data_IF_979200924126
#
_entry.id   IF_979200924126
#
_cell.length_a   1.000
_cell.length_b   1.000
_cell.length_c   1.000
_cell.angle_alpha   90.00
_cell.angle_beta   90.00
_cell.angle_gamma   90.00
#
_symmetry.space_group_name_H-M   'P 1'
#
loop_
_entity.id
_entity.type
_entity.pdbx_description
1 polymer ?
#
# COMPACT_ATOMS: atom_id res chain seq x y z
N UNK A 1 12.40 0.53 -5.50
CA UNK A 1 13.37 1.76 -4.83
C UNK A 1 13.07 2.91 -4.04
N UNK A 2 11.78 3.88 -5.11
CA UNK A 2 11.29 4.93 -4.11
C UNK A 2 10.91 4.80 -3.02
N UNK A 3 10.19 3.73 -3.40
CA UNK A 3 9.27 3.68 -1.64
C UNK A 3 10.19 3.01 -0.72
N UNK A 4 10.78 1.76 -0.51
CA UNK A 4 11.78 1.54 -0.02
C UNK A 4 12.83 2.78 1.09
N UNK A 5 13.26 3.68 0.07
CA UNK A 5 14.38 4.84 0.46
C UNK A 5 13.34 5.97 1.26
N UNK A 6 12.29 6.40 0.97
CA UNK A 6 11.10 6.62 1.59
C UNK A 6 10.64 6.51 3.03
N UNK A 7 10.49 5.24 3.08
CA UNK A 7 9.49 4.91 4.53
C UNK A 7 11.33 4.62 5.34
N UNK A 8 12.32 4.36 4.91
CA UNK A 8 13.29 4.43 5.70
C UNK A 8 13.21 6.14 6.28
N UNK A 9 13.73 6.68 5.62
CA UNK A 9 13.57 8.38 5.77
C UNK A 9 12.84 8.99 7.19
N UNK A 10 11.14 8.38 6.50
CA UNK A 10 10.37 8.64 7.35
C UNK A 10 10.19 8.16 8.97
N UNK A 11 10.85 6.82 8.79
CA UNK A 11 11.21 6.30 10.12
C UNK A 11 12.28 6.86 10.57
N UNK A 12 13.42 7.68 9.98
CA UNK A 12 14.52 8.23 10.80
C UNK A 12 13.55 9.69 11.19
N UNK A 13 12.81 10.11 10.33
CA UNK A 13 12.37 11.49 10.47
C UNK A 13 11.21 11.42 11.67
N UNK A 14 10.73 10.47 11.73
CA UNK A 14 9.78 10.45 13.03
C UNK A 14 10.53 10.06 14.52
N UNK A 15 11.74 9.45 14.51
CA UNK A 15 12.43 9.21 15.64
C UNK A 15 13.14 10.62 15.82
N UNK A 16 13.81 11.15 14.71
CA UNK A 16 14.39 12.70 15.09
C UNK A 16 13.39 13.22 15.84
N UNK A 17 12.61 14.03 15.14
CA UNK A 17 11.24 14.64 15.68
C UNK A 17 10.69 14.52 17.12
N UNK A 18 10.08 13.24 16.96
CA UNK A 18 10.00 12.79 18.49
C UNK A 18 11.05 13.21 19.43
N UNK A 19 12.14 12.45 19.62
CA UNK A 19 13.11 13.26 20.54
C UNK A 19 13.74 14.47 20.22
N UNK A 20 13.55 15.38 19.82
CA UNK A 20 13.55 16.34 19.62
C UNK A 20 12.38 17.23 20.43
N UNK A 21 11.25 16.58 20.26
CA UNK A 21 9.81 16.83 20.70
C UNK A 21 10.06 16.98 22.32
N UNK A 22 10.47 15.75 22.93
CA UNK A 22 10.53 15.39 24.04
C UNK A 22 10.85 16.42 25.57
N UNK A 23 11.73 17.08 25.26
CA UNK A 23 11.90 18.21 26.22
C UNK A 23 10.64 19.50 26.25
N UNK A 24 10.22 19.78 24.99
CA UNK A 24 8.61 20.37 25.16
C UNK A 24 6.98 19.44 25.81
N UNK A 25 7.30 18.38 25.35
CA UNK A 25 6.25 17.69 25.79
C UNK A 25 6.65 17.02 27.41
N UNK A 26 7.94 16.97 27.60
CA UNK A 26 8.10 16.84 29.14
C UNK A 26 7.62 17.80 30.23
N UNK A 27 8.11 19.29 29.50
CA UNK A 27 7.80 20.40 30.23
C UNK A 27 6.57 21.11 29.97
N UNK A 28 5.29 20.42 29.02
CA UNK A 28 4.35 20.95 29.19
C UNK A 28 3.22 20.76 30.51
N UNK A 29 2.13 21.53 30.84
CA UNK A 29 1.71 21.82 31.77
C UNK A 29 0.84 20.38 32.33
N UNK A 30 0.63 19.69 31.40
CA UNK A 30 -0.27 18.48 31.14
C UNK A 30 0.82 17.55 30.74
N UNK A 31 1.59 16.30 31.29
CA UNK A 31 2.48 15.52 30.48
C UNK A 31 1.62 13.99 30.59
N UNK A 32 2.20 13.73 29.38
CA UNK A 32 1.85 12.60 28.40
C UNK A 32 1.73 11.35 30.08
N UNK A 33 0.88 10.76 30.32
CA UNK A 33 0.22 9.27 30.97
C UNK A 33 0.60 7.72 30.25
N UNK A 34 1.42 7.04 31.29
CA UNK A 34 2.10 5.79 30.59
C UNK A 34 1.48 4.69 31.19
N UNK A 35 0.49 4.03 30.42
CA UNK A 35 -0.43 2.87 30.64
C UNK A 35 0.65 1.47 29.80
N UNK A 36 0.89 0.45 30.51
CA UNK A 36 2.01 -0.52 30.04
C UNK A 36 0.79 -1.37 29.19
N UNK A 37 -0.20 -1.93 29.91
CA UNK A 37 -1.35 -2.24 29.43
C UNK A 37 -2.75 -2.17 29.14
N UNK A 38 -3.10 -2.05 28.17
CA UNK A 38 -4.97 -1.48 28.11
C UNK A 38 -5.32 -2.83 26.89
N UNK A 39 -6.21 -3.53 27.95
CA UNK A 39 -6.58 -4.69 27.59
C UNK A 39 -8.06 -4.28 26.45
N UNK A 40 -8.79 -2.96 26.47
CA UNK A 40 -9.46 -2.44 25.40
C UNK A 40 -9.06 -1.82 24.48
N UNK A 41 -7.64 -2.28 24.15
CA UNK A 41 -7.19 -1.73 22.74
C UNK A 41 -6.65 -2.62 22.22
N UNK A 42 -6.09 -3.62 23.13
CA UNK A 42 -5.76 -5.18 22.72
C UNK A 42 -6.60 -5.24 21.13
N UNK A 43 -7.53 -5.65 20.86
CA UNK A 43 -8.32 -5.89 19.66
C UNK A 43 -7.94 -4.80 18.65
N UNK A 44 -8.03 -3.54 19.02
CA UNK A 44 -7.73 -2.56 17.78
C UNK A 44 -5.96 -2.54 17.60
N UNK A 45 -5.43 -3.00 18.45
CA UNK A 45 -3.84 -3.46 17.85
C UNK A 45 -3.76 -4.52 17.15
N UNK A 46 -4.04 -5.71 17.65
CA UNK A 46 -3.85 -6.59 16.74
C UNK A 46 -4.37 -6.90 15.54
N UNK A 47 -5.46 -5.95 15.06
CA UNK A 47 -6.46 -5.56 13.60
C UNK A 47 -5.70 -4.64 12.94
N UNK A 48 -4.66 -3.94 13.72
CA UNK A 48 -3.69 -2.78 13.22
C UNK A 48 -2.69 -3.56 12.66
N UNK A 49 -1.94 -4.05 13.33
CA UNK A 49 -0.76 -4.95 13.40
C UNK A 49 -0.72 -5.91 12.40
N UNK A 50 -2.02 -6.71 12.00
CA UNK A 50 -2.57 -7.71 11.08
C UNK A 50 -2.57 -7.15 9.61
N UNK A 51 -3.36 -6.18 9.35
CA UNK A 51 -3.23 -5.53 8.48
C UNK A 51 -1.88 -4.96 7.99
N UNK A 52 -1.42 -4.31 9.27
CA UNK A 52 0.64 -3.64 8.69
C UNK A 52 1.26 -4.56 8.15
N UNK A 53 1.15 -6.14 7.75
CA UNK A 53 1.89 -7.43 7.70
C UNK A 53 0.51 -8.15 6.17
N UNK A 54 -0.12 -6.75 5.87
CA UNK A 54 -1.02 -7.67 4.87
C UNK A 54 -0.10 -7.85 3.79
N UNK A 55 0.52 -8.31 2.97
CA UNK A 55 1.25 -8.30 1.84
C UNK A 55 0.56 -9.48 0.96
N UNK A 56 0.60 -10.37 1.51
CA UNK A 56 0.68 -11.63 0.97
C UNK A 56 0.58 -11.51 -0.73
N UNK A 57 -0.68 -11.35 -1.46
CA UNK A 57 -0.83 -11.77 -2.55
C UNK A 57 0.17 -10.92 -3.14
N UNK A 58 1.06 -9.95 -3.33
CA UNK A 58 1.83 -9.70 -4.24
C UNK A 58 3.47 -10.67 -4.14
N UNK A 59 3.08 -11.37 -2.62
CA UNK A 59 4.21 -12.75 -3.13
C UNK A 59 4.27 -12.97 -3.99
N UNK A 60 3.33 -13.87 -4.66
CA UNK A 60 3.25 -14.72 -5.97
C UNK A 60 4.09 -14.36 -6.74
N UNK A 61 4.22 -12.84 -7.66
CA UNK A 61 4.73 -11.73 -7.95
C UNK A 61 5.69 -12.04 -7.66
N UNK A 62 6.30 -11.34 -6.98
CA UNK A 62 7.72 -10.88 -6.55
C UNK A 62 8.62 -12.34 -6.62
N UNK A 63 8.23 -13.22 -5.90
CA UNK A 63 8.79 -14.73 -6.26
C UNK A 63 8.85 -15.31 -7.55
N UNK A 64 8.13 -15.01 -8.24
CA UNK A 64 8.47 -15.44 -10.39
C UNK A 64 9.27 -14.79 -10.54
N UNK A 65 9.24 -12.99 -9.97
CA UNK A 65 10.37 -12.61 -10.92
C UNK A 65 11.73 -12.28 -9.57
N UNK A 66 12.00 -12.92 -9.26
CA UNK A 66 13.29 -13.48 -8.68
C UNK A 66 14.43 -14.15 -9.31
N UNK A 67 15.17 -13.79 -9.40
CA UNK A 67 16.64 -14.31 -10.00
C UNK A 67 16.70 -15.85 -9.70
N UNK A 68 16.50 -15.46 -8.68
CA UNK A 68 16.86 -17.22 -7.96
C UNK A 68 15.29 -17.36 -6.50
N UNK A 69 14.84 -18.43 -7.33
CA UNK A 69 12.85 -18.20 -6.62
C UNK A 69 13.69 -19.27 -5.20
N UNK A 70 15.05 -20.38 -5.22
CA UNK A 70 15.13 -20.93 -4.00
C UNK A 70 15.72 -20.68 -2.72
N UNK A 71 15.59 -19.02 -2.62
CA UNK A 71 16.22 -18.26 -1.59
C UNK A 71 14.41 -17.33 -1.28
N UNK A 72 13.51 -17.97 -1.40
CA UNK A 72 12.15 -16.90 -1.49
C UNK A 72 11.95 -16.87 0.23
N UNK A 73 12.06 -18.13 0.36
CA UNK A 73 11.98 -18.28 1.96
C UNK A 73 12.58 -16.78 2.78
N UNK A 74 14.04 -17.44 3.00
CA UNK A 74 15.19 -16.03 3.26
C UNK A 74 15.07 -14.88 2.93
N UNK A 75 14.81 -14.37 1.80
CA UNK A 75 14.17 -12.96 1.03
C UNK A 75 12.87 -12.64 2.03
N UNK A 76 11.94 -13.57 2.02
CA UNK A 76 10.42 -13.23 2.55
C UNK A 76 10.83 -12.79 3.91
N UNK A 77 11.44 -13.52 4.68
CA UNK A 77 12.02 -13.68 6.79
C UNK A 77 12.75 -12.37 6.58
N UNK A 78 13.90 -11.75 5.57
CA UNK A 78 14.36 -10.80 6.04
C UNK A 78 13.85 -9.26 5.67
N UNK A 79 13.00 -9.68 4.69
CA UNK A 79 12.02 -8.27 4.35
C UNK A 79 10.65 -8.08 5.58
N UNK A 80 10.08 -8.85 5.81
CA UNK A 80 9.01 -9.26 6.86
C UNK A 80 9.64 -8.95 8.32
N UNK A 81 11.27 -9.20 8.80
CA UNK A 81 12.17 -8.91 9.98
C UNK A 81 11.95 -7.43 9.96
N UNK A 82 12.79 -6.84 8.69
CA UNK A 82 12.80 -5.26 8.68
C UNK A 82 11.46 -4.76 8.50
N UNK A 83 10.31 -4.72 8.43
CA UNK A 83 9.44 -4.21 8.12
C UNK A 83 8.98 -4.16 10.01
N UNK A 84 9.36 -5.14 10.69
CA UNK A 84 8.98 -5.33 12.13
C UNK A 84 9.68 -4.58 12.87
N UNK A 85 11.11 -4.52 12.47
CA UNK A 85 12.15 -3.79 13.32
C UNK A 85 11.81 -2.37 13.41
N UNK A 86 11.44 -1.90 11.89
CA UNK A 86 10.74 -0.47 11.44
C UNK A 86 9.53 -0.17 11.84
N UNK A 87 8.47 -0.62 12.49
CA UNK A 87 7.42 -0.47 13.16
C UNK A 87 7.66 -0.13 14.81
N UNK A 88 8.25 -1.30 15.12
CA UNK A 88 9.20 -1.31 16.73
C UNK A 88 9.55 -0.25 17.11
N UNK A 89 10.81 0.19 16.20
CA UNK A 89 11.14 1.48 16.64
C UNK A 89 10.34 2.70 16.64
N UNK A 90 9.39 2.87 15.68
CA UNK A 90 8.22 4.10 15.57
C UNK A 90 7.58 3.79 16.29
N UNK A 91 7.10 2.65 17.24
CA UNK A 91 5.98 2.03 18.28
C UNK A 91 7.13 2.78 19.46
N UNK A 92 8.01 2.62 19.54
CA UNK A 92 8.57 2.61 20.98
C UNK A 92 8.95 4.04 21.15
N UNK A 93 9.59 4.73 19.80
CA UNK A 93 9.37 6.59 19.84
C UNK A 93 8.56 6.97 20.05
N UNK A 94 7.54 6.67 19.49
CA UNK A 94 5.94 7.34 19.41
C UNK A 94 5.68 7.64 20.72
N UNK A 95 5.81 6.13 21.12
CA UNK A 95 5.23 5.50 23.12
C UNK A 95 5.89 6.70 24.10
N UNK A 96 7.16 6.29 23.99
CA UNK A 96 8.09 6.72 25.09
C UNK A 96 8.35 8.07 25.32
N UNK A 97 7.78 9.16 23.92
CA UNK A 97 7.55 10.33 23.86
C UNK A 97 6.34 11.13 24.30
N UNK A 98 5.43 10.60 23.76
CA UNK A 98 3.92 10.74 23.80
C UNK A 98 3.17 10.45 24.71
N UNK A 99 3.42 8.96 25.02
CA UNK A 99 2.78 8.24 25.90
C UNK A 99 1.10 7.53 25.45
N UNK A 100 -0.01 8.16 26.52
CA UNK A 100 -0.96 7.63 26.04
C UNK A 100 -1.54 8.46 25.32
N UNK A 101 -0.94 10.49 25.12
CA UNK A 101 -1.16 10.59 24.34
C UNK A 101 -1.14 10.40 22.13
N UNK A 102 -0.35 9.50 22.26
CA UNK A 102 -0.22 9.13 20.77
C UNK A 102 -0.82 9.23 19.72
N UNK A 103 -1.61 9.81 18.62
CA UNK A 103 -2.23 9.52 18.08
C UNK A 103 -1.75 8.95 16.74
N UNK A 104 -3.17 8.88 15.88
CA UNK A 104 -2.92 7.71 14.40
C UNK A 104 -3.48 9.02 13.28
N UNK A 105 -2.60 9.63 12.16
CA UNK A 105 -1.55 8.76 12.07
C UNK A 105 -0.48 9.40 13.65
N UNK A 106 0.92 8.91 13.59
CA UNK A 106 2.02 9.48 14.69
C UNK A 106 2.44 11.09 14.00
N UNK A 107 2.02 12.00 12.66
CA UNK A 107 2.70 12.97 12.11
C UNK A 107 2.08 14.24 13.14
N UNK A 108 0.90 13.16 13.34
CA UNK A 108 -0.60 14.77 13.96
C UNK A 108 0.56 15.06 15.41
N UNK A 109 1.17 14.48 15.70
CA UNK A 109 1.77 14.47 17.38
C UNK A 109 3.19 15.11 16.94
N UNK A 110 3.86 14.78 15.92
CA UNK A 110 5.27 15.90 15.57
C UNK A 110 5.41 17.05 15.74
N UNK A 111 6.68 17.75 16.17
CA UNK A 111 6.47 19.24 15.61
C UNK A 111 6.74 19.72 14.39
N UNK A 112 5.64 20.53 14.27
CA UNK A 112 5.59 21.42 12.62
C UNK A 112 7.15 21.61 12.32
N UNK A 113 6.79 21.22 11.42
CA UNK A 113 7.72 22.09 10.37
C UNK A 113 8.46 21.96 9.33
N UNK A 114 9.46 21.88 8.40
CA UNK A 114 10.25 21.36 7.06
C UNK A 114 10.12 19.60 6.82
N UNK A 115 11.15 19.38 7.96
CA UNK A 115 11.45 17.80 7.82
C UNK A 115 9.93 17.04 8.30
N UNK A 116 8.69 17.42 8.74
CA UNK A 116 7.82 16.74 8.56
C UNK A 116 7.08 16.67 7.45
N UNK A 117 7.31 18.74 7.17
CA UNK A 117 5.77 18.26 5.59
C UNK A 117 6.93 17.33 4.76
N UNK A 118 8.23 17.45 4.64
CA UNK A 118 8.57 16.51 3.31
C UNK A 118 8.61 15.30 3.85
N UNK A 119 8.60 14.71 5.09
CA UNK A 119 8.52 13.33 5.13
C UNK A 119 7.02 12.98 5.01
N UNK A 120 6.11 14.21 5.26
CA UNK A 120 4.40 13.82 5.05
C UNK A 120 4.12 13.39 3.13
N UNK A 121 5.16 14.90 2.58
CA UNK A 121 4.72 14.81 1.40
C UNK A 121 5.25 13.41 0.83
N UNK A 122 6.27 13.20 1.32
CA UNK A 122 7.23 11.73 0.55
C UNK A 122 6.29 10.14 1.13
N UNK A 123 5.72 10.30 2.06
CA UNK A 123 4.71 8.98 1.99
C UNK A 123 3.92 9.33 1.35
N UNK A 124 3.01 10.31 1.21
CA UNK A 124 2.04 10.70 0.59
C UNK A 124 2.19 9.90 -1.03
N UNK A 125 3.02 10.74 -1.75
CA UNK A 125 3.33 10.08 -2.98
C UNK A 125 3.77 8.47 -3.21
N UNK A 126 4.22 8.36 -2.08
CA UNK A 126 4.40 6.78 -1.90
C UNK A 126 3.23 5.67 -1.78
N UNK A 127 2.71 6.09 -0.37
CA UNK A 127 1.44 5.61 -0.24
C UNK A 127 0.58 5.57 -2.03
N UNK A 128 0.32 6.51 -2.38
CA UNK A 128 0.02 7.20 -3.65
C UNK A 128 0.58 6.00 -5.09
N UNK A 129 1.73 5.87 -5.17
CA UNK A 129 2.56 4.81 -6.16
C UNK A 129 2.50 3.24 -5.76
N UNK A 130 2.14 2.90 -4.42
CA UNK A 130 2.10 1.94 -3.99
C UNK A 130 0.31 1.36 -4.26
N UNK A 131 -0.53 1.79 -4.16
CA UNK A 131 -2.36 1.63 -3.91
C UNK A 131 -2.30 1.14 -5.14
N UNK A 132 -2.17 1.96 -6.58
CA UNK A 132 -2.53 0.18 -7.71
C UNK A 132 -1.88 -0.51 -8.32
N UNK A 133 -0.70 -0.46 -7.69
CA UNK A 133 0.15 -1.80 -7.70
C UNK A 133 -0.48 -2.88 -6.51
N UNK A 134 -1.19 -2.34 -5.69
CA UNK A 134 -1.51 -3.47 -4.49
C UNK A 134 -2.71 -4.09 -5.33
N UNK A 135 -3.75 -3.20 -6.07
CA UNK A 135 -4.95 -3.30 -6.32
C UNK A 135 -5.18 -4.22 -7.65
N UNK A 136 -3.66 -3.76 -8.21
CA UNK A 136 -3.60 -4.75 -9.15
C UNK A 136 -3.20 -6.26 -8.87
N UNK A 137 -1.87 -6.30 -8.21
CA UNK A 137 -2.09 -7.68 -8.06
C UNK A 137 -3.24 -8.41 -6.86
N UNK A 138 -4.00 -7.90 -6.01
CA UNK A 138 -5.25 -8.40 -5.88
C UNK A 138 -6.00 -8.83 -6.79
N UNK A 139 -6.12 -7.68 -7.95
CA UNK A 139 -7.01 -8.09 -8.78
C UNK A 139 -7.03 -9.18 -9.96
N UNK A 140 -5.29 -10.04 -9.50
CA UNK A 140 -4.99 -10.90 -10.78
C UNK A 140 -5.24 -12.02 -10.12
N UNK A 141 -4.72 -11.74 -8.57
CA UNK A 141 -4.82 -13.27 -7.74
C UNK A 141 -6.50 -13.80 -7.60
N UNK A 142 -7.94 -12.73 -7.73
CA UNK A 142 -9.02 -12.86 -7.35
C UNK A 142 -9.72 -13.61 -8.91
N UNK A 143 -8.88 -13.24 -10.36
CA UNK A 143 -9.32 -13.44 -11.30
C UNK A 143 -8.68 -14.67 -11.78
N UNK A 144 -7.96 -15.23 -10.97
CA UNK A 144 -7.51 -16.40 -11.39
C UNK A 144 -7.83 -17.65 -10.63
N UNK A 145 -8.64 -16.72 -9.25
CA UNK A 145 -9.08 -17.99 -8.41
C UNK A 145 -10.82 -18.36 -8.80
N UNK A 146 -11.05 -17.04 -9.60
CA UNK A 146 -12.62 -17.07 -10.16
C UNK A 146 -12.62 -17.68 -11.68
N UNK A 147 -11.09 -18.52 -12.02
CA UNK A 147 -10.82 -19.27 -12.95
C UNK A 147 -11.48 -18.07 -14.50
N UNK A 148 -11.11 -16.33 -14.10
CA UNK A 148 -11.52 -15.45 -15.17
C UNK A 148 -10.09 -16.10 -15.76
N UNK A 149 -10.06 -16.91 -16.61
CA UNK A 149 -8.85 -17.34 -17.35
C UNK A 149 -9.11 -17.72 -19.17
N UNK A 150 -8.30 -17.48 -19.96
CA UNK A 150 -8.76 -18.16 -20.86
C UNK A 150 -8.96 -19.72 -21.76
N UNK A 151 -9.04 -20.36 -20.58
CA UNK A 151 -9.06 -21.82 -20.97
C UNK A 151 -10.86 -21.47 -21.07
N UNK A 152 -11.33 -21.00 -20.41
CA UNK A 152 -12.79 -20.71 -19.85
C UNK A 152 -13.68 -20.09 -20.91
N UNK A 153 -12.99 -19.01 -21.13
CA UNK A 153 -13.88 -18.03 -21.50
C UNK A 153 -13.09 -17.40 -23.10
N UNK A 154 -14.26 -16.64 -23.89
CA UNK A 154 -14.26 -15.63 -24.89
C UNK A 154 -13.01 -14.92 -25.11
N UNK A 155 -12.20 -14.59 -25.42
CA UNK A 155 -11.35 -12.98 -25.76
C UNK A 155 -11.97 -12.25 -25.18
N UNK A 156 -13.03 -11.77 -25.68
CA UNK A 156 -13.77 -10.51 -25.32
C UNK A 156 -14.78 -10.46 -24.16
N UNK A 157 -15.03 -11.92 -23.60
CA UNK A 157 -16.02 -11.99 -22.86
C UNK A 157 -14.99 -12.36 -21.41
N UNK A 158 -13.96 -12.55 -21.59
CA UNK A 158 -12.70 -12.42 -20.29
C UNK A 158 -12.02 -11.05 -20.24
N UNK A 159 -12.18 -10.14 -21.67
CA UNK A 159 -11.85 -8.72 -21.76
C UNK A 159 -12.67 -7.96 -20.54
N UNK A 160 -14.19 -8.23 -21.11
CA UNK A 160 -15.18 -7.64 -20.47
C UNK A 160 -15.62 -7.97 -18.86
N UNK A 161 -15.21 -9.03 -18.40
CA UNK A 161 -15.17 -9.99 -17.25
C UNK A 161 -14.26 -8.91 -16.04
N UNK A 162 -12.83 -8.78 -16.74
CA UNK A 162 -11.78 -8.66 -16.46
C UNK A 162 -11.91 -6.61 -15.54
N UNK A 163 -12.16 -6.51 -16.82
CA UNK A 163 -12.54 -4.98 -16.71
C UNK A 163 -13.65 -4.69 -16.05
N UNK A 164 -14.81 -5.15 -15.95
CA UNK A 164 -15.72 -4.79 -14.67
C UNK A 164 -15.08 -5.13 -13.58
N UNK A 165 -14.72 -6.16 -13.15
CA UNK A 165 -14.33 -6.84 -11.84
C UNK A 165 -13.36 -5.98 -11.60
N UNK A 166 -11.94 -5.36 -12.23
CA UNK A 166 -11.22 -4.27 -11.74
C UNK A 166 -12.14 -2.60 -11.88
N UNK A 167 -12.77 -3.05 -12.28
CA UNK A 167 -13.34 -1.22 -11.98
C UNK A 167 -14.61 -1.31 -10.94
N UNK A 168 -15.09 -2.26 -10.84
CA UNK A 168 -15.84 -2.61 -9.54
C UNK A 168 -14.87 -2.48 -8.01
N UNK A 169 -13.93 -3.51 -8.29
CA UNK A 169 -12.67 -3.07 -7.11
C UNK A 169 -12.86 -1.98 -6.46
N UNK A 170 -12.38 -1.15 -7.56
CA UNK A 170 -11.88 0.29 -7.60
C UNK A 170 -12.85 1.23 -7.25
N UNK A 171 -14.25 0.82 -7.46
CA UNK A 171 -15.30 1.59 -6.93
C UNK A 171 -15.71 1.26 -6.04
N UNK A 172 -15.27 0.49 -5.44
CA UNK A 172 -16.28 -0.35 -4.01
C UNK A 172 -14.76 0.49 -3.26
N UNK A 173 -13.66 0.16 -3.88
CA UNK A 173 -12.29 0.68 -2.73
C UNK A 173 -12.36 2.11 -2.74
N UNK A 174 -12.67 3.34 -3.43
CA UNK A 174 -13.03 4.04 -3.12
C UNK A 174 -14.46 4.94 -2.87
N UNK A 175 -15.69 3.53 -2.92
CA UNK A 175 -16.49 4.20 -1.34
C UNK A 175 -16.46 3.67 -0.19
N UNK A 176 -15.68 3.35 -0.03
CA UNK A 176 -15.24 2.60 1.51
C UNK A 176 -14.26 3.78 1.54
N UNK A 177 -13.67 4.52 1.19
CA UNK A 177 -12.62 5.18 1.85
C UNK A 177 -13.39 7.05 1.86
N UNK A 178 -14.05 7.25 0.86
CA UNK A 178 -15.18 8.31 0.95
C UNK A 178 -16.03 7.77 2.19
N UNK A 179 -16.68 6.96 2.60
CA UNK A 179 -17.54 6.74 3.79
C UNK A 179 -16.66 6.72 4.73
N UNK A 180 -15.00 6.54 4.87
CA UNK A 180 -14.79 6.38 6.48
C UNK A 180 -13.77 7.54 6.54
N UNK A 181 -13.22 8.57 5.49
CA UNK A 181 -13.08 9.67 5.17
C UNK A 181 -13.59 11.00 5.59
N UNK A 182 -15.10 10.37 4.91
CA UNK A 182 -16.03 11.60 4.77
C UNK A 182 -16.08 12.51 3.66
N UNK A 183 -16.87 12.49 3.07
CA UNK A 183 -17.23 13.60 2.02
C UNK A 183 -16.72 15.15 2.27
N UNK A 184 -16.86 15.55 3.06
CA UNK A 184 -16.49 16.95 3.83
C UNK A 184 -14.71 17.00 3.73
N UNK A 185 -14.09 15.96 3.76
CA UNK A 185 -12.45 16.02 4.39
C UNK A 185 -11.36 16.13 3.06
N UNK A 186 -12.03 15.55 1.99
CA UNK A 186 -10.93 15.15 0.73
C UNK A 186 -10.63 16.89 0.35
N UNK A 187 -9.53 16.81 -0.33
CA UNK A 187 -8.77 18.47 -0.76
C UNK A 187 -8.93 17.52 -1.90
N UNK A 188 -9.67 18.89 -3.59
CA UNK A 188 -9.92 18.63 -4.18
C UNK A 188 -8.62 17.84 -5.36
N UNK A 189 -7.53 17.88 -4.73
CA UNK A 189 -6.47 17.26 -4.93
C UNK A 189 -6.31 16.29 -5.01
N UNK A 190 -6.70 15.77 -4.18
CA UNK A 190 -6.85 14.21 -4.12
C UNK A 190 -8.11 13.17 -4.24
N UNK A 191 -9.00 14.14 -4.88
CA UNK A 191 -10.32 13.81 -5.85
C UNK A 191 -9.67 13.57 -7.30
N UNK A 192 -8.93 14.47 -7.55
CA UNK A 192 -8.29 14.76 -8.90
C UNK A 192 -6.93 13.68 -9.37
N UNK A 193 -6.33 13.72 -8.20
CA UNK A 193 -5.36 12.65 -8.20
C UNK A 193 -6.01 11.03 -8.13
N UNK A 194 -7.13 11.06 -7.70
CA UNK A 194 -7.99 9.30 -7.54
C UNK A 194 -8.31 9.10 -8.98
N UNK A 195 -8.74 10.56 -9.65
CA UNK A 195 -9.15 10.23 -11.29
C UNK A 195 -8.34 10.02 -11.99
N UNK A 196 -6.92 10.72 -11.31
CA UNK A 196 -5.88 10.36 -12.71
C UNK A 196 -5.27 9.17 -12.36
N UNK A 197 -5.13 7.96 -11.17
CA UNK A 197 -4.86 7.22 -10.96
C UNK A 197 -5.93 5.97 -11.69
N UNK A 198 -7.02 6.24 -11.62
CA UNK A 198 -8.47 5.75 -12.26
C UNK A 198 -8.12 5.56 -14.33
N UNK A 199 -7.54 7.01 -14.49
CA UNK A 199 -7.19 7.16 -15.68
C UNK A 199 -5.40 6.69 -15.92
N UNK A 200 -5.13 6.28 -14.88
CA UNK A 200 -3.52 5.56 -15.57
C UNK A 200 -4.30 3.84 -15.71
N UNK A 201 -5.12 3.56 -14.54
CA UNK A 201 -5.06 2.06 -14.76
C UNK A 201 -6.57 1.35 -16.37
N UNK A 202 -6.84 2.84 -16.31
CA UNK A 202 -7.32 2.38 -17.89
C UNK A 202 -6.54 2.40 -19.08
N UNK A 203 -5.50 3.27 -19.06
CA UNK A 203 -4.91 3.21 -20.02
C UNK A 203 -3.81 1.76 -19.63
N UNK A 204 -3.47 1.28 -18.72
CA UNK A 204 -3.31 0.29 -18.07
C UNK A 204 -3.57 -0.81 -18.93
N UNK A 205 -4.89 -1.00 -18.49
CA UNK A 205 -6.08 -1.56 -19.24
C UNK A 205 -5.92 -1.68 -21.19
N UNK A 206 -5.92 -0.53 -21.35
CA UNK A 206 -6.15 -0.66 -22.87
C UNK A 206 -4.55 -0.96 -23.48
N UNK A 207 -3.32 -0.81 -22.63
CA UNK A 207 -2.06 -1.20 -23.37
C UNK A 207 -1.84 -2.66 -23.28
N UNK A 208 -2.68 -3.58 -22.22
CA UNK A 208 -2.33 -4.66 -21.68
C UNK A 208 -3.38 -5.17 -22.74
N UNK A 209 -4.48 -4.70 -23.34
CA UNK A 209 -5.35 -5.31 -24.28
C UNK A 209 -4.61 -5.39 -25.88
N UNK A 210 -3.93 -4.40 -25.78
CA UNK A 210 -3.32 -4.17 -27.31
C UNK A 210 -2.22 -5.07 -27.42
N UNK A 211 -1.33 -5.74 -26.14
CA UNK A 211 -0.16 -6.30 -26.16
C UNK A 211 -0.70 -7.85 -26.47
N UNK A 212 -1.92 -7.81 -25.38
CA UNK A 212 -2.84 -9.36 -25.86
C UNK A 212 -2.85 -9.59 -27.22
N UNK A 213 -3.63 -9.18 -28.15
CA UNK A 213 -3.96 -8.77 -29.45
C UNK A 213 -2.43 -8.73 -30.54
N UNK A 214 -1.78 -8.45 -30.41
CA UNK A 214 -0.47 -8.78 -30.36
C UNK A 214 0.02 -9.82 -30.52
N UNK A 215 -0.37 -10.05 -29.36
CA UNK A 215 0.58 -11.90 -29.15
C UNK A 215 -0.50 -12.48 -29.76
N UNK A 216 -1.89 -12.89 -29.93
CA UNK A 216 -2.24 -13.11 -31.09
C UNK A 216 -1.89 -12.91 -32.38
N UNK A 217 -1.58 -11.96 -32.88
CA UNK A 217 -1.80 -11.65 -34.22
C UNK A 217 -0.20 -12.78 -34.51
N UNK A 218 0.78 -12.65 -33.67
CA UNK A 218 1.75 -13.47 -33.63
C UNK A 218 1.54 -14.94 -34.01
N UNK A 219 0.68 -15.33 -32.92
CA UNK A 219 0.72 -17.20 -32.85
C UNK A 219 -0.37 -17.55 -34.67
N UNK A 220 -1.46 -16.44 -34.46
CA UNK A 220 -1.98 -16.69 -35.90
C UNK A 220 -0.93 -17.19 -37.12
N UNK A 221 0.39 -15.70 -37.20
CA UNK A 221 1.06 -15.85 -38.59
C UNK A 221 2.12 -16.88 -38.13
N UNK A 222 2.24 -17.14 -37.11
CA UNK A 222 3.46 -18.62 -36.68
C UNK A 222 2.97 -20.00 -37.19
N UNK A 223 1.25 -20.40 -37.10
CA UNK A 223 0.52 -20.85 -37.49
C UNK A 223 0.66 -20.84 -39.05
N UNK A 224 0.39 -19.82 -39.83
CA UNK A 224 0.40 -20.10 -41.29
C UNK A 224 1.94 -20.45 -41.89
N UNK A 225 2.84 -19.92 -40.85
CA UNK A 225 4.29 -19.77 -41.79
C UNK A 225 4.97 -20.78 -41.56
N UNK A 226 4.06 -22.40 -40.97
CA UNK A 226 4.62 -23.56 -40.25
C UNK A 226 3.75 -24.55 -41.02
N UNK A 227 3.18 -24.04 -41.97
CA UNK A 227 1.57 -25.07 -43.27
C UNK A 227 2.63 -24.77 -44.39
#
# INVERSE_FOLDING_TARGET
>A
VFGSVTTFFTVIAIVVLSFADLSNVVNSPDPPSYSIVVFTGLPIALASISFSFGGNCVFPHIEENMKNKKSWNIVVGLALATCAAMYAIIAFAGYYVYGDDTMSPVFLNLPKGLVLTIATLFMTIHVLTTAPIYLTSFAIEVEQYLKITREFYSPWAELALRALFRTGLIVICTGIAISLFGWKSMSIWALLWNIFVMVVGIIGCIIGSTDAILALLRDFREMDTNN
#
